data_IF_311937834654
#
_entry.id   IF_311937834654
#
_cell.length_a   1.000
_cell.length_b   1.000
_cell.length_c   1.000
_cell.angle_alpha   90.00
_cell.angle_beta   90.00
_cell.angle_gamma   90.00
#
_symmetry.space_group_name_H-M   'P 1'
#
loop_
_entity.id
_entity.type
_entity.pdbx_description
1 polymer ?
#
# COMPACT_ATOMS: atom_id res chain seq x y z
N UNK A 1 -43.91 15.05 -3.11
CA UNK A 1 -43.30 14.50 -4.22
C UNK A 1 -44.01 13.06 -4.75
N UNK A 2 -44.33 12.12 -4.06
CA UNK A 2 -45.38 10.90 -4.31
C UNK A 2 -46.36 11.06 -5.07
N UNK A 3 -46.97 12.11 -4.80
CA UNK A 3 -48.58 12.66 -5.34
C UNK A 3 -48.49 12.88 -6.44
N UNK A 4 -47.15 14.05 -7.19
CA UNK A 4 -46.85 14.26 -8.39
C UNK A 4 -47.07 12.84 -9.67
N UNK A 5 -46.30 11.94 -9.23
CA UNK A 5 -46.56 11.09 -9.83
C UNK A 5 -47.75 9.85 -10.28
N UNK A 6 -48.61 9.81 -9.49
CA UNK A 6 -49.98 9.69 -9.80
C UNK A 6 -50.50 9.95 -11.31
N UNK A 7 -50.33 11.18 -11.89
CA UNK A 7 -50.95 11.86 -12.73
C UNK A 7 -50.01 11.88 -14.01
N UNK A 8 -49.11 11.47 -14.00
CA UNK A 8 -47.96 11.05 -14.95
C UNK A 8 -48.13 10.04 -16.33
N UNK A 9 -48.12 10.15 -17.73
CA UNK A 9 -48.81 9.22 -18.88
C UNK A 9 -47.78 7.93 -18.00
N UNK A 10 -48.14 6.33 -19.10
CA UNK A 10 -47.42 5.44 -18.51
C UNK A 10 -45.76 5.73 -19.28
N UNK A 11 -45.62 6.35 -20.34
CA UNK A 11 -44.88 6.60 -21.32
C UNK A 11 -43.40 7.62 -19.78
N UNK A 12 -44.33 8.47 -19.33
CA UNK A 12 -43.40 9.20 -18.53
C UNK A 12 -42.79 8.69 -17.35
N UNK A 13 -43.47 7.86 -16.40
CA UNK A 13 -43.15 6.97 -15.60
C UNK A 13 -42.46 5.42 -16.00
N UNK A 14 -42.42 5.29 -17.00
CA UNK A 14 -41.29 4.10 -17.60
C UNK A 14 -39.94 5.15 -18.12
N UNK A 15 -39.99 6.40 -18.48
CA UNK A 15 -39.25 6.95 -19.04
C UNK A 15 -37.91 7.36 -17.42
N UNK A 16 -38.81 8.25 -16.26
CA UNK A 16 -37.88 8.41 -15.54
C UNK A 16 -37.63 7.18 -14.76
N UNK A 17 -38.62 6.30 -14.34
CA UNK A 17 -37.53 5.22 -13.70
C UNK A 17 -36.55 4.50 -14.16
N UNK A 18 -36.40 4.54 -15.96
CA UNK A 18 -34.97 4.16 -16.42
C UNK A 18 -34.08 5.13 -16.31
N UNK A 19 -34.07 6.88 -16.32
CA UNK A 19 -33.40 7.48 -16.20
C UNK A 19 -32.35 7.24 -14.61
N UNK A 20 -33.36 7.37 -13.76
CA UNK A 20 -33.28 6.58 -12.35
C UNK A 20 -32.35 5.35 -12.47
N UNK A 21 -32.36 4.51 -12.68
CA UNK A 21 -31.76 3.09 -13.23
C UNK A 21 -29.97 3.68 -13.28
N UNK A 22 -30.59 4.10 -14.49
CA UNK A 22 -29.35 4.65 -15.44
C UNK A 22 -28.19 5.78 -14.37
N UNK A 23 -28.46 6.39 -14.14
CA UNK A 23 -27.82 7.43 -12.76
C UNK A 23 -27.28 6.39 -12.07
N UNK A 24 -28.11 5.34 -11.26
CA UNK A 24 -27.34 4.82 -10.51
C UNK A 24 -26.18 3.74 -11.21
N UNK A 25 -26.19 3.14 -11.94
CA UNK A 25 -25.34 2.15 -12.83
C UNK A 25 -24.02 2.95 -12.79
N UNK A 26 -23.99 4.28 -13.37
CA UNK A 26 -23.45 5.61 -13.29
C UNK A 26 -22.44 5.50 -12.70
N UNK A 27 -23.21 5.82 -11.17
CA UNK A 27 -22.64 6.08 -10.26
C UNK A 27 -21.88 5.23 -9.51
N UNK A 28 -22.69 4.04 -9.37
CA UNK A 28 -21.64 3.05 -8.58
C UNK A 28 -20.37 2.20 -10.08
N UNK A 29 -20.54 2.78 -11.67
CA UNK A 29 -19.24 2.74 -12.17
C UNK A 29 -18.23 3.44 -11.92
N UNK A 30 -18.82 4.69 -11.63
CA UNK A 30 -17.65 5.46 -10.85
C UNK A 30 -16.96 5.65 -9.60
N UNK A 31 -18.04 5.34 -8.86
CA UNK A 31 -17.37 4.41 -7.27
C UNK A 31 -16.58 3.25 -7.52
N UNK A 32 -17.13 2.21 -8.17
CA UNK A 32 -15.85 1.17 -8.79
C UNK A 32 -14.79 1.68 -9.19
N UNK A 33 -14.52 2.26 -10.45
CA UNK A 33 -13.15 3.36 -10.73
C UNK A 33 -12.64 3.56 -9.89
N UNK A 34 -12.52 4.35 -9.06
CA UNK A 34 -12.40 5.43 -7.59
C UNK A 34 -11.96 4.53 -6.49
N UNK A 35 -12.53 3.45 -6.47
CA UNK A 35 -12.27 2.29 -5.00
C UNK A 35 -11.06 1.42 -6.08
N UNK A 36 -10.89 0.61 -7.26
CA UNK A 36 -9.67 0.27 -7.63
C UNK A 36 -8.54 1.12 -8.08
N UNK A 37 -8.65 2.38 -8.46
CA UNK A 37 -7.17 3.20 -8.58
C UNK A 37 -6.45 3.22 -7.21
N UNK A 38 -7.61 2.99 -5.93
CA UNK A 38 -7.14 3.75 -4.54
C UNK A 38 -6.54 1.97 -4.20
N UNK A 39 -6.94 1.11 -4.59
CA UNK A 39 -6.38 -0.21 -4.19
C UNK A 39 -4.99 -0.50 -4.93
N UNK A 40 -4.77 0.01 -6.28
CA UNK A 40 -3.47 -0.19 -6.97
C UNK A 40 -2.48 0.56 -6.14
N UNK A 41 -2.82 1.91 -5.57
CA UNK A 41 -2.10 2.71 -5.32
C UNK A 41 -1.51 2.20 -4.21
N UNK A 42 -2.54 1.39 -3.45
CA UNK A 42 -2.39 0.48 -1.53
C UNK A 42 -0.99 0.22 -2.09
N UNK A 43 -1.20 -1.34 -3.34
CA UNK A 43 -0.50 -1.97 -3.24
C UNK A 43 0.49 -2.11 -3.33
N UNK A 44 0.98 -1.00 -4.27
CA UNK A 44 2.24 -0.73 -4.66
C UNK A 44 3.14 0.20 -3.35
N UNK A 45 2.41 1.16 -2.49
CA UNK A 45 3.17 1.33 -1.19
C UNK A 45 3.32 -0.21 -0.13
N UNK A 46 2.49 -0.89 0.02
CA UNK A 46 2.75 -2.24 0.37
C UNK A 46 3.93 -2.60 0.00
N UNK A 47 3.85 -2.96 -1.31
CA UNK A 47 5.63 -3.51 -1.53
C UNK A 47 6.18 -2.96 -1.89
N UNK A 48 6.46 -1.65 -1.40
CA UNK A 48 7.56 -0.37 -1.63
C UNK A 48 8.00 -0.91 0.04
N UNK A 49 7.26 -0.44 0.81
CA UNK A 49 7.58 -0.95 2.18
C UNK A 49 8.61 -2.18 2.69
N UNK A 50 7.65 -3.53 1.92
CA UNK A 50 8.68 -4.73 1.52
C UNK A 50 9.84 -4.39 0.79
N UNK A 51 10.13 -3.86 0.39
CA UNK A 51 11.35 -3.85 -0.66
C UNK A 51 12.81 -2.74 0.58
N UNK A 52 11.72 -1.89 0.93
CA UNK A 52 12.64 -1.18 2.08
C UNK A 52 13.14 -2.12 3.16
N UNK A 53 11.98 -2.43 3.90
CA UNK A 53 12.63 -3.72 4.55
C UNK A 53 13.64 -5.01 4.17
N UNK A 54 13.77 -5.59 2.90
CA UNK A 54 14.52 -6.40 2.44
C UNK A 54 15.85 -5.62 2.59
N UNK A 55 15.40 -4.33 1.84
CA UNK A 55 16.71 -3.41 1.86
C UNK A 55 17.57 -3.28 2.88
N UNK A 56 16.94 -3.21 3.94
CA UNK A 56 17.50 -2.93 5.44
C UNK A 56 18.29 -4.37 6.01
N UNK A 57 17.63 -5.40 5.57
CA UNK A 57 18.31 -6.57 5.86
C UNK A 57 19.22 -7.00 5.36
N UNK A 58 19.29 -6.98 4.07
CA UNK A 58 20.33 -6.53 3.06
C UNK A 58 21.63 -5.80 3.56
N UNK A 59 21.40 -4.69 3.97
CA UNK A 59 22.64 -3.85 4.65
C UNK A 59 23.04 -4.58 5.75
N UNK A 60 22.21 -5.12 6.74
CA UNK A 60 22.86 -5.51 8.05
C UNK A 60 23.48 -7.00 8.04
N UNK A 61 23.05 -7.31 7.27
CA UNK A 61 24.01 -8.68 6.63
C UNK A 61 25.31 -8.22 6.07
N UNK A 62 25.28 -7.46 4.99
CA UNK A 62 26.43 -6.80 4.48
C UNK A 62 27.87 -6.45 5.73
N UNK A 63 26.60 -5.95 6.57
CA UNK A 63 27.67 -5.08 7.93
C UNK A 63 28.39 -6.25 8.86
N UNK A 64 27.50 -7.30 9.02
CA UNK A 64 27.66 -8.44 9.63
C UNK A 64 29.32 -9.19 8.56
N UNK A 65 28.85 -9.18 7.69
CA UNK A 65 29.91 -10.44 6.58
C UNK A 65 31.22 -9.44 7.01
N UNK A 66 31.21 -8.28 6.68
CA UNK A 66 32.61 -7.52 6.87
C UNK A 66 33.12 -7.75 8.33
N UNK A 67 32.55 -7.60 9.35
CA UNK A 67 33.00 -7.87 10.67
C UNK A 67 33.16 -9.06 10.47
N UNK A 68 32.69 -10.64 10.62
CA UNK A 68 33.13 -11.59 10.19
C UNK A 68 34.46 -11.91 9.53
N UNK A 69 35.03 -11.15 8.40
CA UNK A 69 35.79 -11.39 7.45
C UNK A 69 36.53 -10.46 8.44
N UNK A 70 36.70 -9.63 8.77
CA UNK A 70 37.78 -8.92 9.35
C UNK A 70 38.35 -9.92 10.58
N UNK A 71 37.35 -10.41 11.10
CA UNK A 71 37.87 -11.51 12.35
C UNK A 71 38.55 -12.77 11.91
N UNK A 72 37.95 -12.87 10.63
CA UNK A 72 38.78 -13.82 9.80
C UNK A 72 40.01 -13.80 9.17
N UNK A 73 39.93 -12.73 8.97
CA UNK A 73 41.51 -12.25 8.45
C UNK A 73 42.83 -12.24 8.95
N UNK A 74 42.41 -12.84 10.18
CA UNK A 74 43.87 -12.49 11.17
C UNK A 74 44.82 -13.72 10.54
N UNK A 75 44.27 -14.90 9.75
CA UNK A 75 45.05 -15.97 8.58
C UNK A 75 44.88 -15.62 7.64
N UNK A 76 44.49 -14.06 6.80
CA UNK A 76 44.57 -14.12 5.21
C UNK A 76 45.95 -13.18 5.08
N UNK A 77 46.18 -12.74 3.75
CA UNK A 77 47.04 -11.94 2.75
C UNK A 77 45.85 -10.39 3.19
N UNK A 78 47.13 -9.58 3.25
CA UNK A 78 46.79 -8.05 3.07
C UNK A 78 45.72 -7.89 2.18
N UNK A 79 46.40 -7.83 0.91
CA UNK A 79 45.93 -8.04 -0.35
C UNK A 79 44.48 -8.42 -0.59
N UNK A 80 43.89 -9.72 -0.15
CA UNK A 80 42.72 -10.11 -0.44
C UNK A 80 41.68 -9.39 0.19
N UNK A 81 42.00 -9.33 1.88
CA UNK A 81 41.24 -8.21 2.77
C UNK A 81 40.97 -6.43 2.06
N UNK A 82 41.46 -6.35 1.31
CA UNK A 82 41.75 -4.91 0.56
C UNK A 82 40.80 -4.84 -0.65
N UNK A 83 40.16 -6.27 -1.06
CA UNK A 83 39.64 -6.39 -2.13
C UNK A 83 38.59 -6.56 -1.60
N UNK A 84 38.37 -7.67 -0.64
CA UNK A 84 36.93 -7.85 -0.01
C UNK A 84 36.51 -6.60 0.69
N UNK A 85 37.25 -6.03 1.24
CA UNK A 85 36.68 -4.48 1.93
C UNK A 85 36.19 -3.38 1.01
N UNK A 86 37.32 -3.20 -0.29
CA UNK A 86 36.36 -2.51 -1.70
C UNK A 86 35.62 -3.08 -1.81
N UNK A 87 35.07 -4.55 -2.60
CA UNK A 87 33.64 -4.59 -2.78
C UNK A 87 32.66 -4.26 -1.92
N UNK A 88 32.85 -4.86 -0.52
CA UNK A 88 32.08 -4.84 0.41
C UNK A 88 31.28 -3.36 0.81
N UNK A 89 32.52 -2.43 0.76
CA UNK A 89 32.26 -0.63 0.50
C UNK A 89 31.29 -0.17 -0.56
N UNK A 90 31.94 -0.90 -1.80
CA UNK A 90 30.69 -0.83 -3.04
C UNK A 90 29.26 -1.41 -2.95
N UNK A 91 28.92 -2.03 -2.29
CA UNK A 91 27.92 -3.50 -2.29
C UNK A 91 27.21 -2.24 -1.22
N UNK A 92 27.69 -1.76 -0.33
CA UNK A 92 27.03 -1.30 0.94
C UNK A 92 26.49 0.15 0.20
N UNK A 93 27.30 1.41 -0.53
CA UNK A 93 26.77 1.91 -0.90
C UNK A 93 25.65 2.34 -2.25
N UNK A 94 25.66 0.90 -2.81
CA UNK A 94 24.76 0.83 -3.72
C UNK A 94 23.15 0.16 -3.05
N UNK A 95 23.42 -0.46 -1.60
CA UNK A 95 21.98 -0.53 -0.88
C UNK A 95 21.64 0.62 -0.37
N UNK A 96 22.42 1.51 0.22
CA UNK A 96 22.59 3.15 0.83
C UNK A 96 21.99 3.47 -0.33
N UNK A 97 21.91 3.87 -1.56
CA UNK A 97 21.45 3.96 -3.05
C UNK A 97 19.65 3.74 -3.16
N UNK A 98 19.93 2.35 -2.81
CA UNK A 98 18.98 1.95 -3.35
C UNK A 98 17.75 2.43 -1.85
N UNK A 99 17.89 2.14 -1.00
CA UNK A 99 17.19 2.75 0.31
C UNK A 99 16.99 4.34 0.20
N UNK A 100 17.81 5.02 -0.23
CA UNK A 100 17.77 6.90 -0.23
C UNK A 100 16.67 6.95 -1.79
N UNK A 101 16.49 6.26 -2.46
CA UNK A 101 15.43 5.84 -3.62
C UNK A 101 14.09 5.59 -2.85
N UNK A 102 14.05 4.40 -2.64
CA UNK A 102 12.66 3.77 -1.64
C UNK A 102 12.25 4.73 -0.79
N UNK A 103 12.87 5.74 -0.09
CA UNK A 103 12.41 6.46 0.87
C UNK A 103 12.50 7.99 0.75
N UNK A 104 12.36 8.12 -0.67
CA UNK A 104 13.02 9.62 -1.39
C UNK A 104 11.65 10.75 -0.93
N UNK A 105 10.30 10.08 -0.54
CA UNK A 105 8.69 10.66 -0.32
C UNK A 105 8.69 10.21 1.50
N UNK A 106 9.43 9.84 2.34
CA UNK A 106 9.58 9.95 3.64
C UNK A 106 10.37 10.58 4.31
N UNK A 107 10.47 12.05 4.69
CA UNK A 107 11.31 12.91 4.84
C UNK A 107 11.84 11.69 6.39
N UNK A 108 10.96 11.77 7.67
CA UNK A 108 11.90 10.96 8.63
C UNK A 108 13.19 10.04 8.10
N UNK A 109 12.72 8.77 6.89
CA UNK A 109 13.31 8.14 7.13
C UNK A 109 14.80 8.45 6.12
N UNK A 110 14.56 9.89 5.45
CA UNK A 110 15.95 10.21 4.55
C UNK A 110 16.69 11.44 5.73
N UNK A 111 16.58 11.25 6.45
CA UNK A 111 17.10 11.74 8.09
C UNK A 111 17.85 10.78 8.21
N UNK A 112 17.15 9.77 8.71
CA UNK A 112 17.80 8.54 9.49
C UNK A 112 18.75 7.95 8.47
N UNK A 113 18.56 7.82 7.18
CA UNK A 113 19.33 7.35 6.45
C UNK A 113 20.60 8.44 6.43
N UNK A 114 20.27 9.69 6.26
CA UNK A 114 21.83 10.52 6.86
C UNK A 114 22.51 10.00 7.78
N UNK A 115 21.63 9.74 9.11
CA UNK A 115 22.47 9.78 10.26
C UNK A 115 23.49 7.72 10.17
N UNK A 116 22.35 7.34 8.90
CA UNK A 116 23.17 5.81 9.05
C UNK A 116 24.31 6.19 8.01
N UNK A 117 24.25 6.74 7.41
CA UNK A 117 25.06 6.85 6.26
C UNK A 117 26.64 6.95 6.89
N UNK A 118 26.65 8.24 7.91
CA UNK A 118 27.65 8.64 8.87
C UNK A 118 28.12 7.69 9.92
N UNK A 119 27.43 6.97 10.34
CA UNK A 119 27.51 5.76 11.56
C UNK A 119 28.53 4.49 10.43
N UNK A 120 27.64 3.81 9.33
CA UNK A 120 28.63 3.27 7.96
C UNK A 120 29.99 3.71 7.72
N UNK A 121 29.98 4.60 7.88
CA UNK A 121 31.09 5.73 7.19
C UNK A 121 32.54 5.32 8.12
N UNK A 122 32.04 5.74 9.83
CA UNK A 122 32.63 5.68 10.74
C UNK A 122 33.10 4.57 11.53
N UNK A 123 32.38 3.30 10.86
CA UNK A 123 32.38 2.04 11.15
C UNK A 123 33.55 1.84 9.78
N UNK A 124 33.39 1.84 8.80
CA UNK A 124 34.04 0.95 7.65
C UNK A 124 35.77 1.92 7.90
N UNK A 125 35.83 3.09 8.14
CA UNK A 125 36.58 4.05 8.63
C UNK A 125 37.73 3.25 9.92
N UNK A 126 36.81 2.81 11.02
CA UNK A 126 37.40 1.60 12.19
C UNK A 126 38.06 1.04 11.61
N UNK A 127 36.96 0.13 10.68
CA UNK A 127 37.60 -1.36 10.15
C UNK A 127 39.27 -1.57 9.61
N UNK A 128 39.12 -0.13 8.76
CA UNK A 128 40.17 0.00 8.10
C UNK A 128 41.48 0.48 8.66
N UNK A 129 41.55 1.18 9.84
CA UNK A 129 42.20 1.56 10.77
C UNK A 129 42.72 0.57 11.51
N UNK A 130 41.91 -0.22 12.22
CA UNK A 130 42.57 -1.09 13.06
C UNK A 130 43.23 -2.49 11.99
N UNK A 131 42.86 -2.58 10.70
CA UNK A 131 43.68 -3.69 9.49
C UNK A 131 45.17 -2.96 9.56
N UNK A 132 45.09 -1.66 9.24
CA UNK A 132 46.43 -0.81 9.00
C UNK A 132 47.45 -0.89 10.18
N UNK A 133 46.61 -0.27 11.53
CA UNK A 133 47.69 -0.84 12.89
C UNK A 133 47.98 -2.54 12.60
N UNK A 134 47.29 -3.31 12.24
CA UNK A 134 48.09 -4.56 12.51
C UNK A 134 49.05 -4.77 11.59
N UNK A 135 48.57 -4.48 10.41
CA UNK A 135 50.12 -4.70 9.17
C UNK A 135 51.12 -3.77 9.33
N UNK A 136 50.70 -2.80 9.98
CA UNK A 136 52.54 -2.15 10.87
C UNK A 136 52.70 -2.70 12.20
N UNK A 137 52.27 -3.63 12.42
CA UNK A 137 52.47 -4.29 13.72
C UNK A 137 52.57 -3.65 14.72
N UNK A 138 51.64 -2.43 14.80
CA UNK A 138 51.26 -1.70 16.04
C UNK A 138 50.34 -2.12 16.32
N UNK A 139 49.04 -2.85 16.51
CA UNK A 139 47.98 -3.44 16.62
C UNK A 139 48.78 -4.41 18.50
N UNK A 140 48.54 -3.85 19.65
CA UNK A 140 49.01 -4.52 20.32
C UNK A 140 47.35 -4.66 21.47
N UNK A 141 47.56 -5.73 22.32
CA UNK A 141 45.99 -6.41 22.89
C UNK A 141 45.30 -5.15 23.53
N UNK A 142 45.94 -4.17 23.91
CA UNK A 142 45.16 -2.82 24.77
C UNK A 142 44.11 -2.13 23.54
N UNK A 143 45.38 -1.90 22.32
CA UNK A 143 44.73 -1.28 21.36
C UNK A 143 43.76 -1.99 20.86
N UNK A 144 43.59 -3.16 20.48
CA UNK A 144 42.82 -3.85 19.75
C UNK A 144 41.78 -4.10 21.05
N UNK A 145 41.19 -3.95 21.93
CA UNK A 145 40.56 -3.66 22.79
C UNK A 145 39.61 -2.39 22.73
N UNK A 146 40.14 -1.54 23.04
CA UNK A 146 40.16 0.32 22.35
C UNK A 146 39.00 -0.37 21.14
N UNK A 147 39.63 -0.05 20.14
CA UNK A 147 39.20 -0.63 18.51
C UNK A 147 37.87 -1.56 18.52
N UNK A 148 37.89 -2.47 19.34
CA UNK A 148 36.80 -3.51 19.55
C UNK A 148 35.72 -2.74 20.38
N UNK A 149 36.26 -1.77 21.13
CA UNK A 149 35.50 -1.41 21.89
C UNK A 149 34.07 -0.55 21.26
N UNK A 150 35.23 0.77 20.86
CA UNK A 150 34.57 1.52 19.69
C UNK A 150 33.85 1.14 18.64
N UNK A 151 34.11 -0.26 17.40
CA UNK A 151 33.79 -0.81 16.96
C UNK A 151 32.24 -1.22 17.39
N UNK A 152 31.92 -1.72 18.32
CA UNK A 152 31.39 -2.22 19.08
C UNK A 152 29.81 -1.40 19.09
N UNK A 153 30.41 -0.07 20.04
CA UNK A 153 29.75 0.83 19.74
C UNK A 153 29.07 1.40 18.72
N UNK A 154 29.58 1.75 17.73
CA UNK A 154 29.33 2.10 16.55
C UNK A 154 28.32 1.36 15.89
N UNK A 155 28.49 0.07 15.40
CA UNK A 155 27.81 -0.93 15.42
C UNK A 155 26.33 -1.11 15.81
N UNK A 156 26.09 -1.08 17.51
CA UNK A 156 24.70 -0.72 18.33
C UNK A 156 24.30 0.10 17.31
N UNK A 157 24.79 1.73 17.52
CA UNK A 157 24.31 2.52 16.89
C UNK A 157 24.12 2.35 15.61
N UNK A 158 24.43 1.85 14.61
CA UNK A 158 23.89 1.58 13.53
C UNK A 158 22.52 0.43 13.79
N UNK A 159 22.40 -0.57 14.19
CA UNK A 159 21.43 -1.21 14.45
C UNK A 159 20.14 -0.65 15.01
N UNK A 160 20.44 0.52 15.72
CA UNK A 160 19.53 1.26 16.82
C UNK A 160 19.27 1.95 15.39
N UNK A 161 19.80 2.69 14.15
CA UNK A 161 19.25 3.60 13.13
C UNK A 161 18.42 2.32 12.61
N UNK A 162 18.96 1.53 12.08
CA UNK A 162 17.85 0.09 11.29
C UNK A 162 16.69 0.13 11.43
N UNK A 163 16.63 -0.47 13.23
CA UNK A 163 15.37 -0.70 13.90
C UNK A 163 14.62 0.60 13.75
N UNK A 164 14.84 1.73 13.87
CA UNK A 164 14.14 2.78 13.67
C UNK A 164 13.39 2.78 12.44
N UNK A 165 14.05 2.49 11.59
CA UNK A 165 13.71 2.99 9.89
C UNK A 165 12.69 1.85 9.71
N UNK A 166 12.69 0.55 10.39
CA UNK A 166 12.42 -0.83 10.29
C UNK A 166 10.94 -0.71 11.32
N UNK A 167 10.67 -0.05 12.00
CA UNK A 167 9.67 0.70 13.08
C UNK A 167 8.39 1.70 12.12
N UNK A 168 9.05 2.68 11.59
CA UNK A 168 8.66 3.04 10.56
C UNK A 168 8.01 2.69 9.55
N UNK A 169 8.82 1.85 9.13
CA UNK A 169 7.67 1.45 8.02
C UNK A 169 6.72 0.13 8.91
N UNK A 170 6.77 -0.51 9.99
CA UNK A 170 5.59 -0.81 10.38
C UNK A 170 4.90 -0.57 10.65
N UNK A 171 4.78 0.86 10.85
CA UNK A 171 3.70 1.98 11.63
C UNK A 171 3.12 2.44 10.13
N UNK A 172 3.74 2.63 9.46
CA UNK A 172 3.25 3.06 8.10
C UNK A 172 2.56 1.52 7.52
N UNK A 173 2.60 0.93 7.72
CA UNK A 173 1.55 -0.83 7.16
C UNK A 173 0.74 -1.04 8.00
N UNK A 174 0.66 -0.40 9.20
CA UNK A 174 -0.28 -0.82 10.42
C UNK A 174 -1.64 0.32 10.09
N UNK A 175 -1.06 1.77 9.59
CA UNK A 175 -1.89 3.03 9.23
C UNK A 175 -2.58 2.89 8.24
N UNK A 176 -2.06 2.03 7.07
CA UNK A 176 -2.53 1.78 5.97
C UNK A 176 -3.60 0.61 6.16
N UNK A 177 -3.20 -0.26 6.77
CA UNK A 177 -4.10 -1.58 6.76
C UNK A 177 -5.47 -0.81 7.44
N UNK A 178 -5.10 -0.28 8.79
CA UNK A 178 -6.75 0.13 9.05
C UNK A 178 -7.28 1.09 8.32
N UNK A 179 -6.91 1.81 7.23
CA UNK A 179 -7.48 3.08 6.23
C UNK A 179 -8.04 2.32 5.26
N UNK A 180 -7.71 1.05 5.22
CA UNK A 180 -8.12 -0.32 3.89
C UNK A 180 -9.76 -0.99 4.91
N UNK A 181 -9.27 -1.30 5.81
CA UNK A 181 -10.77 -1.73 6.44
C UNK A 181 -11.87 -1.15 6.41
N UNK A 182 -11.53 0.09 6.74
CA UNK A 182 -12.78 1.19 6.72
C UNK A 182 -13.17 1.40 5.48
N UNK A 183 -12.22 1.78 4.87
CA UNK A 183 -12.50 1.80 3.15
C UNK A 183 -13.57 0.51 2.54
N UNK A 184 -12.64 -0.78 2.45
CA UNK A 184 -13.51 -2.07 2.08
C UNK A 184 -14.87 -2.29 2.51
N UNK A 185 -15.24 -1.84 4.12
CA UNK A 185 -16.24 -2.24 5.04
C UNK A 185 -17.49 -1.19 4.25
N UNK A 186 -17.56 0.52 4.15
CA UNK A 186 -17.99 1.17 3.33
C UNK A 186 -18.20 0.56 1.93
N UNK A 187 -17.17 0.57 0.83
CA UNK A 187 -17.44 0.29 -0.59
C UNK A 187 -18.38 -1.28 -0.39
N UNK A 188 -18.20 -2.25 0.23
CA UNK A 188 -18.83 -3.22 0.33
C UNK A 188 -20.50 -3.05 0.66
N UNK A 189 -20.67 -2.07 1.91
CA UNK A 189 -21.73 -1.68 2.16
C UNK A 189 -22.63 -1.05 0.89
N UNK A 190 -21.55 -0.14 -0.02
CA UNK A 190 -22.90 0.39 -0.91
C UNK A 190 -22.75 0.14 -2.07
N UNK A 191 -21.83 -1.28 -2.36
CA UNK A 191 -22.18 -2.24 -3.44
C UNK A 191 -23.60 -3.19 -3.27
N UNK A 192 -23.31 -3.72 -1.61
CA UNK A 192 -24.91 -4.90 -1.43
C UNK A 192 -25.83 -4.04 -1.41
N UNK A 193 -25.96 -2.59 -0.73
CA UNK A 193 -27.19 -1.88 -0.65
C UNK A 193 -27.28 -1.40 -2.04
N UNK A 194 -26.31 -0.55 -2.83
CA UNK A 194 -26.56 0.57 -4.04
C UNK A 194 -27.80 -0.92 -5.07
N UNK A 195 -27.12 -2.48 -4.92
CA UNK A 195 -27.61 -3.68 -5.80
C UNK A 195 -28.90 -4.09 -5.28
N UNK A 196 -29.25 -4.36 -3.92
CA UNK A 196 -30.50 -4.30 -3.16
C UNK A 196 -31.39 -3.02 -3.47
N UNK A 197 -31.24 -1.84 -3.72
CA UNK A 197 -31.97 -1.10 -3.74
C UNK A 197 -32.69 -0.86 -5.26
N UNK A 198 -31.22 -0.84 -6.16
CA UNK A 198 -31.72 -1.17 -7.64
C UNK A 198 -32.90 -2.10 -8.17
N UNK A 199 -32.55 -3.53 -7.16
CA UNK A 199 -33.38 -4.63 -7.41
C UNK A 199 -35.10 -4.43 -7.04
N UNK A 200 -35.18 -3.86 -5.67
CA UNK A 200 -36.30 -3.02 -5.39
C UNK A 200 -36.80 -2.34 -5.81
N UNK A 201 -35.84 -1.00 -7.19
CA UNK A 201 -36.94 -0.16 -7.59
C UNK A 201 -37.18 -0.92 -9.05
N UNK A 202 -36.52 -2.18 -9.72
CA UNK A 202 -36.77 -2.84 -10.43
C UNK A 202 -38.59 -2.98 -10.30
N UNK A 203 -38.36 -4.07 -9.28
CA UNK A 203 -39.72 -4.37 -8.99
C UNK A 203 -40.54 -3.85 -8.68
N UNK A 204 -40.66 -2.55 -7.66
CA UNK A 204 -41.66 -2.05 -7.85
C UNK A 204 -41.89 -1.00 -9.62
N UNK A 205 -40.97 -0.99 -9.69
CA UNK A 205 -41.41 -0.15 -11.02
C UNK A 205 -41.87 -1.25 -12.07
N UNK A 206 -41.98 -2.59 -12.43
CA UNK A 206 -42.80 -3.67 -12.86
C UNK A 206 -43.99 -3.67 -12.34
N UNK A 207 -43.83 -3.73 -10.54
CA UNK A 207 -45.53 -3.71 -10.47
C UNK A 207 -46.58 -2.44 -10.85
N UNK A 208 -46.02 -1.41 -11.08
CA UNK A 208 -46.31 -0.52 -11.01
C UNK A 208 -47.27 -0.27 -12.30
N UNK A 209 -46.04 -0.91 -13.54
CA UNK A 209 -46.54 -0.86 -15.19
C UNK A 209 -47.51 -2.44 -15.15
N UNK A 210 -47.35 -3.21 -14.71
CA UNK A 210 -48.83 -4.25 -14.52
C UNK A 210 -49.08 -4.24 -14.27
N UNK A 211 -49.96 -3.26 -12.90
CA UNK A 211 -51.08 -2.52 -12.09
C UNK A 211 -51.70 -2.18 -13.18
N UNK A 212 -51.08 -0.42 -13.83
CA UNK A 212 -51.52 0.33 -14.66
C UNK A 212 -51.95 -0.29 -16.19
N UNK A 213 -51.23 -1.17 -16.44
CA UNK A 213 -51.98 -2.21 -17.51
C UNK A 213 -53.07 -3.12 -17.57
N UNK A 214 -52.93 -3.59 -16.36
CA UNK A 214 -54.32 -4.47 -16.02
C UNK A 214 -55.84 -3.76 -15.98
N UNK A 215 -55.37 -2.66 -15.16
CA UNK A 215 -56.91 -1.33 -15.43
C UNK A 215 -57.04 -0.87 -16.52
N UNK A 216 -55.87 -0.17 -17.28
CA UNK A 216 -56.30 -0.19 -18.95
C UNK A 216 -57.46 -1.31 -19.81
N UNK A 217 -56.81 -2.64 -19.15
CA UNK A 217 -57.34 -3.93 -19.71
C UNK A 217 -58.87 -4.08 -19.44
N UNK A 218 -59.16 -3.70 -18.62
CA UNK A 218 -60.24 -3.89 -17.89
C UNK A 218 -61.30 -3.02 -17.84
N UNK A 219 -61.05 -1.55 -18.11
CA UNK A 219 -61.70 -0.80 -18.76
C UNK A 219 -61.83 -0.60 -20.29
N UNK A 220 -61.21 -0.96 -20.86
CA UNK A 220 -61.17 -1.65 -22.16
C UNK A 220 -62.14 -2.60 -22.30
N UNK A 221 -62.07 -3.93 -21.55
CA UNK A 221 -63.25 -5.05 -21.64
C UNK A 221 -64.42 -4.20 -21.36
N UNK A 222 -64.97 -3.36 -20.31
CA UNK A 222 -66.17 -2.85 -19.97
C UNK A 222 -66.50 -2.04 -20.70
N UNK A 223 -65.58 -1.03 -21.72
CA UNK A 223 -66.22 -0.13 -23.11
C UNK A 223 -66.66 -1.10 -23.96
N UNK A 224 -65.91 -2.23 -24.36
CA UNK A 224 -66.57 -3.45 -25.06
C UNK A 224 -67.91 -4.13 -24.87
N UNK A 225 -67.91 -4.39 -23.77
CA UNK A 225 -69.12 -5.05 -22.90
C UNK A 225 -70.53 -3.73 -23.41
N UNK A 226 -70.09 -2.60 -23.02
CA UNK A 226 -71.28 -1.88 -22.58
C UNK A 226 -71.49 -1.49 -24.41
N UNK A 227 -70.96 -1.10 -25.40
CA UNK A 227 -71.03 -0.72 -26.62
C UNK A 227 -71.94 -2.36 -26.85
N UNK A 228 -71.64 -3.81 -26.44
CA UNK A 228 -72.45 -4.86 -27.19
C UNK A 228 -73.87 -4.92 -26.55
N UNK A 229 -74.27 -4.26 -25.23
CA UNK A 229 -75.23 -4.26 -24.31
C UNK A 229 -76.26 -2.78 -25.29
N UNK A 230 -75.60 -1.66 -25.75
CA UNK A 230 -76.84 -1.05 -26.84
C UNK A 230 -76.93 -1.09 -28.20
N UNK A 231 -76.45 -2.29 -28.55
CA UNK A 231 -76.92 -2.40 -29.93
C UNK A 231 -77.86 -3.41 -30.62
N UNK A 232 -77.95 -4.66 -28.86
CA UNK A 232 -78.96 -5.08 -28.58
C UNK A 232 -80.74 -4.33 -28.71
#
# INVERSE_FOLDING_TARGET
>A
MLASLSQMSLEKKVAVSLVIVILLLLGRGYLSYYSTNDLIDRELRVAQTHQVRETIERLLYQMEDIEDKQRLDLFTSENQFLQLFREANRSIDDVMKGLATLTSDDQPQQQHLLALRRLIGLRMTQLKGTIDLRNAGRLGPDEQRVHQHAGKETMDQILMALSAMREREQTLLISWSKQADGAASFTYALIIGGTFGTVVLAIAGGWMIFYDLSKRRQAEKAAMMGQARQAL
#
